data_IF_863528967688
#
_entry.id   IF_863528967688
#
_cell.length_a   1.000
_cell.length_b   1.000
_cell.length_c   1.000
_cell.angle_alpha   90.00
_cell.angle_beta   90.00
_cell.angle_gamma   90.00
#
_symmetry.space_group_name_H-M   'P 1'
#
loop_
_entity.id
_entity.type
_entity.pdbx_description
1 polymer ?
#
# COMPACT_ATOMS: atom_id res chain seq x y z
N UNK A 1 44.06 -21.73 4.53
CA UNK A 1 44.59 -20.51 3.71
C UNK A 1 44.04 -20.54 2.69
N UNK A 2 42.72 -19.92 1.72
CA UNK A 2 42.38 -20.02 0.74
C UNK A 2 43.27 -19.18 -0.56
N UNK A 3 43.50 -19.61 -1.92
CA UNK A 3 44.43 -19.00 -2.25
C UNK A 3 43.54 -19.46 -3.48
N UNK A 4 42.20 -18.93 -4.26
CA UNK A 4 41.94 -19.41 -5.57
C UNK A 4 42.11 -18.17 -6.41
N UNK A 5 42.57 -17.91 -7.15
CA UNK A 5 42.94 -17.34 -8.40
C UNK A 5 41.51 -17.46 -9.04
N UNK A 6 41.00 -15.77 -9.46
CA UNK A 6 40.46 -15.44 -10.36
C UNK A 6 41.00 -15.23 -12.02
N UNK A 7 41.03 -15.88 -12.75
CA UNK A 7 41.43 -15.77 -14.10
C UNK A 7 39.89 -16.25 -14.74
N UNK A 8 39.23 -15.20 -15.00
CA UNK A 8 38.35 -14.87 -16.05
C UNK A 8 39.44 -14.16 -17.34
N UNK A 9 39.33 -14.69 -18.24
CA UNK A 9 40.17 -14.48 -19.33
C UNK A 9 39.18 -14.79 -21.06
N UNK A 10 38.68 -13.71 -21.49
CA UNK A 10 38.00 -13.62 -22.42
C UNK A 10 39.39 -14.52 -23.61
N UNK A 11 38.11 -15.09 -24.48
CA UNK A 11 38.69 -15.63 -25.75
C UNK A 11 40.20 -15.65 -26.13
N UNK A 12 40.37 -16.95 -26.77
CA UNK A 12 40.42 -17.22 -28.38
C UNK A 12 41.05 -18.77 -28.39
N UNK A 13 40.77 -19.01 -29.83
CA UNK A 13 40.80 -20.35 -30.50
C UNK A 13 42.93 -20.96 -30.50
N UNK A 14 42.84 -22.10 -30.35
CA UNK A 14 43.78 -22.93 -31.44
C UNK A 14 43.63 -24.43 -31.49
N UNK A 15 43.54 -25.09 -32.06
CA UNK A 15 43.76 -26.79 -32.39
C UNK A 15 44.33 -27.30 -31.95
N UNK A 16 44.48 -28.86 -31.72
CA UNK A 16 45.26 -30.24 -32.00
C UNK A 16 45.23 -30.65 -30.72
N UNK A 17 44.76 -31.90 -30.83
CA UNK A 17 45.09 -33.60 -30.45
C UNK A 17 45.69 -33.64 -29.48
N UNK A 18 45.03 -34.10 -28.47
CA UNK A 18 45.75 -35.90 -28.15
C UNK A 18 45.19 -36.05 -26.74
N UNK A 19 44.44 -37.54 -26.60
CA UNK A 19 44.28 -38.52 -25.93
C UNK A 19 44.08 -37.83 -24.13
N UNK A 20 42.66 -38.06 -24.00
CA UNK A 20 42.81 -39.09 -22.68
C UNK A 20 41.13 -39.39 -22.43
N UNK A 21 40.71 -40.15 -23.13
CA UNK A 21 39.56 -41.08 -22.60
C UNK A 21 39.71 -41.87 -21.38
N UNK A 22 39.40 -40.94 -20.22
CA UNK A 22 39.39 -42.01 -18.50
C UNK A 22 39.19 -40.89 -17.86
N UNK A 23 38.04 -40.18 -18.27
CA UNK A 23 37.41 -39.62 -16.81
C UNK A 23 35.98 -39.54 -16.39
N UNK A 24 35.44 -40.07 -17.71
CA UNK A 24 33.83 -39.67 -18.04
C UNK A 24 32.83 -40.41 -16.94
N UNK A 25 33.48 -41.51 -16.86
CA UNK A 25 32.42 -42.27 -15.24
C UNK A 25 32.86 -41.90 -14.30
N UNK A 26 33.75 -41.51 -13.36
CA UNK A 26 33.82 -40.96 -12.03
C UNK A 26 32.95 -39.89 -11.37
N UNK A 27 33.14 -39.06 -12.66
CA UNK A 27 32.46 -37.58 -12.84
C UNK A 27 31.25 -37.42 -12.23
N UNK A 28 30.17 -38.50 -13.18
CA UNK A 28 28.86 -38.70 -12.92
C UNK A 28 28.87 -39.24 -11.76
N UNK A 29 29.37 -40.53 -11.47
CA UNK A 29 29.31 -40.79 -10.15
C UNK A 29 29.38 -40.12 -8.93
N UNK A 30 29.97 -39.03 -8.93
CA UNK A 30 30.80 -37.87 -8.00
C UNK A 30 29.44 -36.89 -8.37
N UNK A 31 29.07 -36.82 -9.14
CA UNK A 31 27.85 -35.43 -9.24
C UNK A 31 26.35 -36.35 -8.80
N UNK A 32 26.89 -37.49 -8.81
CA UNK A 32 25.28 -38.10 -8.16
C UNK A 32 26.06 -38.25 -6.76
N UNK A 33 26.50 -38.60 -6.55
CA UNK A 33 27.12 -38.49 -4.82
C UNK A 33 26.54 -37.38 -4.52
N UNK A 34 26.96 -36.05 -5.02
CA UNK A 34 26.77 -34.40 -4.44
C UNK A 34 25.27 -34.26 -4.36
N UNK A 35 24.61 -34.87 -5.43
CA UNK A 35 22.98 -35.05 -5.58
C UNK A 35 22.35 -35.85 -3.80
N UNK A 36 23.11 -36.76 -4.04
CA UNK A 36 22.31 -38.09 -2.85
C UNK A 36 22.91 -37.43 -1.32
N UNK A 37 24.50 -36.64 -1.08
CA UNK A 37 24.23 -36.23 -0.47
C UNK A 37 23.60 -34.78 0.25
N UNK A 38 23.13 -34.33 -0.78
CA UNK A 38 22.22 -33.23 -0.47
C UNK A 38 20.96 -33.32 -0.27
N UNK A 39 20.39 -34.66 -1.00
CA UNK A 39 19.08 -34.95 -1.06
C UNK A 39 18.82 -36.10 1.10
N UNK A 40 20.06 -36.45 1.01
CA UNK A 40 20.15 -36.91 2.50
C UNK A 40 20.00 -36.18 3.92
N UNK A 41 21.40 -35.12 3.89
CA UNK A 41 21.41 -34.34 4.50
C UNK A 41 20.35 -33.08 4.57
N UNK A 42 19.24 -33.33 4.01
CA UNK A 42 18.45 -32.08 3.92
C UNK A 42 17.20 -33.12 4.79
N UNK A 43 17.42 -34.46 5.13
CA UNK A 43 16.38 -35.34 6.21
C UNK A 43 16.85 -35.46 7.37
N UNK A 44 18.45 -35.10 8.27
CA UNK A 44 18.38 -34.71 9.21
C UNK A 44 18.50 -33.31 9.68
N UNK A 45 18.32 -32.02 9.18
CA UNK A 45 17.95 -31.14 9.36
C UNK A 45 15.83 -30.93 9.57
N UNK A 46 16.08 -32.21 10.94
CA UNK A 46 14.79 -31.81 11.72
C UNK A 46 14.42 -30.11 11.90
N UNK A 47 13.29 -30.22 12.02
CA UNK A 47 12.75 -28.80 11.63
C UNK A 47 12.92 -28.46 13.32
N UNK A 48 13.59 -27.44 13.68
CA UNK A 48 13.56 -27.19 15.31
C UNK A 48 12.66 -26.75 15.72
N UNK A 49 11.54 -27.39 16.09
CA UNK A 49 9.86 -26.63 16.37
C UNK A 49 9.93 -26.20 17.60
N UNK A 50 11.01 -25.58 17.74
CA UNK A 50 11.29 -24.04 19.02
C UNK A 50 10.48 -23.14 18.34
N UNK A 51 11.15 -22.40 17.19
CA UNK A 51 10.64 -21.39 17.18
C UNK A 51 8.81 -21.35 16.43
N UNK A 52 8.16 -22.57 16.32
CA UNK A 52 6.72 -22.45 16.03
C UNK A 52 5.83 -22.76 17.45
N UNK A 53 6.52 -23.33 18.34
CA UNK A 53 5.99 -23.35 19.81
C UNK A 53 5.99 -21.78 20.94
N UNK A 54 7.12 -21.36 20.27
CA UNK A 54 6.93 -20.14 20.93
C UNK A 54 5.95 -18.65 20.54
N UNK A 55 5.38 -19.14 18.80
CA UNK A 55 4.18 -18.36 18.46
C UNK A 55 2.75 -18.51 19.38
N UNK A 56 2.65 -19.98 19.40
CA UNK A 56 1.45 -20.75 19.80
C UNK A 56 1.19 -20.67 21.33
N UNK A 57 2.34 -20.86 22.47
CA UNK A 57 2.48 -20.58 24.11
C UNK A 57 1.90 -19.04 24.32
N UNK A 58 2.23 -17.90 23.35
CA UNK A 58 1.39 -16.49 23.32
C UNK A 58 0.34 -16.35 22.87
N UNK A 59 -0.48 -17.30 22.30
CA UNK A 59 -1.59 -17.55 22.39
C UNK A 59 -2.40 -17.95 23.43
N UNK A 60 -1.55 -18.51 24.01
CA UNK A 60 -2.83 -19.36 25.48
C UNK A 60 -2.24 -18.64 26.71
N UNK A 61 -1.49 -17.58 26.65
CA UNK A 61 -1.19 -16.98 27.90
C UNK A 61 -1.86 -15.60 27.61
N UNK A 62 -2.95 -15.18 26.90
CA UNK A 62 -3.55 -13.82 26.62
C UNK A 62 -5.00 -14.12 27.61
N UNK A 63 -5.06 -15.09 28.43
CA UNK A 63 -5.83 -15.14 29.59
C UNK A 63 -5.45 -14.74 30.86
N UNK A 64 -4.48 -14.19 30.93
CA UNK A 64 -4.07 -13.15 32.38
C UNK A 64 -3.68 -11.83 31.68
N UNK A 65 -4.64 -11.00 31.70
CA UNK A 65 -4.64 -9.81 31.85
C UNK A 65 -3.46 -9.02 32.41
N UNK A 66 -2.47 -8.35 32.39
CA UNK A 66 -1.94 -7.76 32.91
C UNK A 66 -2.44 -6.56 33.23
N UNK A 67 -2.27 -5.99 34.63
CA UNK A 67 -2.56 -4.49 34.79
C UNK A 67 -2.62 -3.52 34.54
N UNK A 68 -2.36 -3.43 32.52
CA UNK A 68 -2.22 -2.30 32.07
C UNK A 68 -3.25 -1.69 31.46
N UNK A 69 -3.80 -0.28 31.99
CA UNK A 69 -5.07 0.06 31.63
C UNK A 69 -5.32 0.07 30.34
N UNK A 70 -6.67 0.56 30.09
CA UNK A 70 -7.49 0.43 28.42
C UNK A 70 -6.28 1.31 27.25
N UNK A 71 -5.47 2.42 27.86
CA UNK A 71 -4.52 3.31 26.90
C UNK A 71 -3.79 2.25 25.75
N UNK A 72 -3.13 0.65 26.66
CA UNK A 72 -2.42 -0.06 26.41
C UNK A 72 -2.91 -0.46 25.12
N UNK A 73 -4.20 -1.06 24.86
CA UNK A 73 -4.72 -1.88 23.95
C UNK A 73 -5.17 -0.67 22.97
N UNK A 74 -5.40 -0.02 23.02
CA UNK A 74 -5.97 1.14 21.81
C UNK A 74 -4.63 1.75 21.42
N UNK A 75 -3.55 1.78 22.15
CA UNK A 75 -2.40 1.92 21.45
C UNK A 75 -1.57 1.27 20.80
N UNK A 76 -1.61 -0.18 21.05
CA UNK A 76 -1.25 -1.96 20.20
C UNK A 76 -2.42 -1.62 18.81
N UNK A 77 -3.82 -1.80 19.52
CA UNK A 77 -4.45 -1.83 18.13
C UNK A 77 -4.25 -0.78 16.79
N UNK A 78 -3.93 0.66 17.39
CA UNK A 78 -3.32 1.78 17.01
C UNK A 78 -2.36 1.90 15.95
N UNK A 79 -0.74 1.34 16.68
CA UNK A 79 -0.22 0.51 16.17
C UNK A 79 -0.25 -0.47 15.12
N UNK A 80 -0.95 -1.49 15.30
CA UNK A 80 -1.05 -2.46 14.24
C UNK A 80 -1.68 -2.03 12.90
N UNK A 81 -2.72 -1.17 12.94
CA UNK A 81 -3.16 -0.61 11.83
C UNK A 81 -1.92 0.39 11.26
N UNK A 82 -1.44 1.35 11.83
CA UNK A 82 0.04 2.31 10.94
C UNK A 82 0.77 1.28 10.67
N UNK A 83 1.06 0.17 11.43
CA UNK A 83 1.70 -0.74 10.63
C UNK A 83 1.18 -1.47 9.37
N UNK A 84 0.23 -2.06 9.37
CA UNK A 84 -0.34 -2.13 8.04
C UNK A 84 -0.54 -1.32 6.67
N UNK A 85 -0.94 0.11 7.18
CA UNK A 85 -0.59 1.33 6.28
C UNK A 85 0.73 1.60 5.83
N UNK A 86 1.63 1.34 6.36
CA UNK A 86 3.09 1.89 6.22
C UNK A 86 3.75 0.67 5.64
N UNK A 87 3.68 -0.51 5.14
CA UNK A 87 3.89 -1.88 4.77
C UNK A 87 2.94 -1.48 3.19
N UNK A 88 1.44 -1.54 3.38
CA UNK A 88 0.67 -1.09 2.09
C UNK A 88 0.95 -0.07 1.34
N UNK A 89 2.11 1.03 1.64
CA UNK A 89 2.27 2.15 0.87
C UNK A 89 3.32 1.94 0.44
N UNK A 90 4.69 0.87 0.55
CA UNK A 90 5.95 0.25 0.19
C UNK A 90 5.46 -0.56 -0.95
N UNK A 91 4.76 -1.51 -1.02
CA UNK A 91 4.18 -2.10 -1.75
C UNK A 91 3.69 -1.60 -2.87
N UNK A 92 2.67 -0.31 -2.53
CA UNK A 92 1.79 0.52 -3.56
C UNK A 92 3.02 1.06 -4.07
N UNK A 93 4.01 1.73 -3.94
CA UNK A 93 4.73 2.87 -4.74
C UNK A 93 5.75 1.23 -5.78
N UNK A 94 5.80 0.02 -5.13
CA UNK A 94 7.12 -0.88 -6.00
C UNK A 94 5.74 -1.61 -7.53
N UNK A 95 4.50 -1.85 -6.86
CA UNK A 95 3.80 -2.22 -7.81
C UNK A 95 3.35 -1.07 -9.04
N UNK A 96 3.48 0.44 -8.31
CA UNK A 96 2.72 1.65 -8.79
C UNK A 96 4.02 1.56 -10.60
N UNK A 97 5.07 1.71 -9.78
CA UNK A 97 6.12 1.70 -10.41
C UNK A 97 6.37 0.83 -11.82
N UNK A 98 6.05 -0.68 -11.29
CA UNK A 98 6.43 -1.47 -12.42
C UNK A 98 4.76 -1.52 -13.43
N UNK A 99 3.70 -1.09 -13.20
CA UNK A 99 2.57 -1.09 -14.28
C UNK A 99 2.62 0.43 -14.76
N UNK A 100 3.02 1.60 -14.08
CA UNK A 100 2.71 3.02 -14.70
C UNK A 100 4.07 3.72 -15.51
N UNK A 101 5.02 2.99 -15.05
CA UNK A 101 6.54 3.10 -15.55
C UNK A 101 6.77 4.47 -15.78
N UNK A 102 6.24 4.93 -14.38
CA UNK A 102 7.15 6.56 -13.96
C UNK A 102 6.73 7.38 -15.28
N UNK A 103 5.47 8.06 -16.09
CA UNK A 103 5.15 8.78 -16.79
C UNK A 103 4.26 9.19 -16.32
N UNK A 104 4.44 10.57 -15.41
CA UNK A 104 3.28 11.29 -15.53
C UNK A 104 2.29 11.92 -16.56
N UNK A 105 0.49 11.07 -16.50
CA UNK A 105 0.14 11.26 -17.62
C UNK A 105 -0.01 12.19 -17.52
N UNK A 106 0.36 13.47 -18.03
CA UNK A 106 -0.26 15.27 -18.40
C UNK A 106 -1.52 15.16 -18.84
N UNK A 107 -2.76 15.47 -18.49
CA UNK A 107 -4.24 15.29 -18.95
C UNK A 107 -5.23 15.25 -17.61
N UNK A 108 -4.80 14.60 -16.47
CA UNK A 108 -5.88 14.70 -15.38
C UNK A 108 -6.37 16.34 -14.60
N UNK A 109 -7.00 17.04 -15.73
CA UNK A 109 -7.77 18.54 -14.97
C UNK A 109 -8.24 18.10 -13.84
N UNK A 110 -7.78 18.57 -12.71
CA UNK A 110 -8.70 18.48 -11.98
C UNK A 110 -9.61 16.95 -10.51
N UNK A 111 -10.19 16.82 -9.77
CA UNK A 111 -10.21 15.57 -9.22
C UNK A 111 -11.53 14.93 -9.87
N UNK A 112 -11.66 13.89 -10.40
CA UNK A 112 -13.40 13.06 -10.73
C UNK A 112 -14.22 13.47 -9.87
N UNK A 113 -15.75 13.28 -10.33
CA UNK A 113 -16.72 13.51 -9.43
C UNK A 113 -17.02 12.30 -8.90
N UNK A 114 -16.37 11.10 -9.30
CA UNK A 114 -16.80 9.85 -8.97
C UNK A 114 -15.34 9.27 -7.37
N UNK A 115 -14.36 10.28 -7.40
CA UNK A 115 -13.10 9.55 -6.58
C UNK A 115 -13.86 10.39 -5.54
N UNK A 116 -13.50 9.54 -4.38
CA UNK A 116 -13.84 10.11 -2.93
C UNK A 116 -13.27 10.40 -2.22
N UNK A 117 -13.75 11.75 -1.75
CA UNK A 117 -13.64 12.75 -1.10
C UNK A 117 -13.73 12.85 0.61
N UNK A 118 -12.67 13.15 1.12
CA UNK A 118 -12.28 13.08 2.62
C UNK A 118 -11.67 14.62 2.93
N UNK A 119 -12.41 15.09 3.93
CA UNK A 119 -12.08 16.05 4.70
C UNK A 119 -11.46 15.71 6.02
N UNK A 120 -9.92 15.75 5.50
CA UNK A 120 -8.88 15.40 6.48
C UNK A 120 -8.53 16.79 7.10
N UNK A 121 -9.07 18.34 6.82
CA UNK A 121 -8.53 19.16 7.59
C UNK A 121 -9.86 18.79 8.96
N UNK A 122 -11.11 18.69 8.51
CA UNK A 122 -12.30 18.67 9.85
C UNK A 122 -11.89 17.09 10.81
N UNK A 123 -11.11 16.33 10.23
CA UNK A 123 -10.56 14.97 10.96
C UNK A 123 -9.03 15.65 11.90
N UNK A 124 -8.47 16.11 11.14
CA UNK A 124 -7.06 16.69 11.89
C UNK A 124 -7.13 17.48 12.97
N UNK A 125 -8.23 18.26 12.69
CA UNK A 125 -8.56 19.09 13.60
C UNK A 125 -9.51 19.03 15.18
N UNK A 126 -10.19 17.84 15.05
CA UNK A 126 -11.33 17.36 16.01
C UNK A 126 -10.11 17.61 16.88
N UNK A 127 -10.66 17.98 18.03
CA UNK A 127 -10.06 17.67 19.84
C UNK A 127 -10.04 16.08 20.07
N UNK A 128 -9.14 16.04 20.85
CA UNK A 128 -9.42 14.53 21.60
C UNK A 128 -9.17 14.78 22.87
N UNK A 129 -9.79 14.07 23.82
CA UNK A 129 -9.11 14.22 25.44
C UNK A 129 -7.98 12.97 25.54
N UNK A 130 -8.49 11.85 24.96
CA UNK A 130 -7.10 10.87 25.07
C UNK A 130 -7.09 9.91 24.16
N UNK A 131 -6.59 8.81 23.81
CA UNK A 131 -6.21 8.23 22.75
C UNK A 131 -6.96 6.97 22.46
N UNK A 132 -8.44 6.58 23.63
CA UNK A 132 -9.19 6.26 23.36
C UNK A 132 -10.19 6.76 22.66
N UNK A 133 -10.59 8.21 23.18
CA UNK A 133 -11.57 8.76 22.37
C UNK A 133 -10.78 8.99 21.04
N UNK A 134 -10.15 9.39 20.64
CA UNK A 134 -9.30 9.48 19.43
C UNK A 134 -9.12 8.04 18.53
N UNK A 135 -8.98 6.97 18.85
CA UNK A 135 -9.22 5.63 18.14
C UNK A 135 -10.67 5.04 17.89
N UNK A 136 -12.00 5.06 18.70
CA UNK A 136 -12.98 5.22 18.69
C UNK A 136 -13.58 6.42 17.68
N UNK A 137 -12.91 7.43 17.47
CA UNK A 137 -13.52 8.89 16.31
C UNK A 137 -12.66 7.88 15.04
N UNK A 138 -11.36 7.86 14.61
CA UNK A 138 -10.43 7.87 13.84
C UNK A 138 -10.59 6.27 13.29
N UNK A 139 -10.91 5.28 13.25
CA UNK A 139 -10.79 3.52 13.27
C UNK A 139 -12.36 3.96 12.71
N UNK A 140 -13.81 4.24 13.03
CA UNK A 140 -14.17 4.11 11.87
C UNK A 140 -14.36 4.67 10.76
N UNK A 141 -13.91 5.88 10.92
CA UNK A 141 -13.67 7.30 9.37
C UNK A 141 -12.72 6.40 8.82
N UNK A 142 -11.57 5.61 8.86
CA UNK A 142 -10.89 4.94 8.13
C UNK A 142 -11.02 3.53 7.23
N UNK A 143 -11.96 3.04 8.09
CA UNK A 143 -12.88 1.78 7.62
C UNK A 143 -13.70 2.13 6.55
N UNK A 144 -14.41 3.34 6.66
CA UNK A 144 -15.19 3.80 5.93
C UNK A 144 -14.15 4.36 4.67
N UNK A 145 -13.43 4.74 4.94
CA UNK A 145 -12.53 5.38 3.58
C UNK A 145 -11.38 4.48 2.78
N UNK A 146 -11.37 3.47 3.24
CA UNK A 146 -11.03 1.66 2.89
C UNK A 146 -12.06 1.06 2.29
N UNK A 147 -13.16 1.02 2.29
CA UNK A 147 -14.30 0.73 1.88
C UNK A 147 -14.10 1.11 0.45
N UNK A 148 -14.52 2.51 1.14
CA UNK A 148 -14.54 3.62 -0.74
C UNK A 148 -13.75 3.20 -1.13
N UNK A 149 -12.45 3.30 -1.72
CA UNK A 149 -11.90 2.44 -2.17
C UNK A 149 -11.46 1.15 -2.84
N UNK A 150 -12.12 0.24 -1.73
CA UNK A 150 -12.02 -1.10 -2.00
C UNK A 150 -12.83 -1.24 -3.33
N UNK A 151 -14.31 -0.51 -3.28
CA UNK A 151 -15.27 -0.46 -4.16
C UNK A 151 -14.74 -0.03 -5.24
N UNK A 152 -14.06 1.29 -5.25
CA UNK A 152 -13.77 1.97 -6.62
C UNK A 152 -12.86 0.81 -7.47
N UNK A 153 -11.38 0.19 -6.45
CA UNK A 153 -10.84 -0.13 -7.28
C UNK A 153 -11.67 -1.57 -7.71
N UNK A 154 -12.67 -2.49 -7.25
CA UNK A 154 -14.02 -3.16 -7.86
C UNK A 154 -14.49 -2.79 -9.53
N UNK A 155 -14.87 -1.59 -8.91
CA UNK A 155 -15.45 -0.74 -9.84
C UNK A 155 -14.70 -0.68 -11.80
N UNK A 156 -13.08 -0.07 -11.07
CA UNK A 156 -12.27 0.14 -11.90
C UNK A 156 -12.15 -1.73 -12.53
N UNK A 157 -11.70 -2.62 -11.62
CA UNK A 157 -11.85 -3.85 -12.60
C UNK A 157 -12.75 -4.04 -13.69
N UNK A 158 -14.17 -3.71 -13.50
CA UNK A 158 -15.41 -3.79 -14.57
C UNK A 158 -15.30 -2.93 -15.11
N UNK A 159 -14.34 -2.31 -15.90
CA UNK A 159 -14.32 -1.28 -16.85
C UNK A 159 -13.95 -2.17 -17.63
N UNK A 160 -15.02 -1.97 -18.96
CA UNK A 160 -15.12 -2.16 -20.19
C UNK A 160 -14.36 -1.25 -21.49
N UNK A 161 -13.41 -2.09 -22.03
CA UNK A 161 -12.79 -1.49 -23.10
C UNK A 161 -13.30 -1.23 -24.47
N UNK A 162 -13.74 0.18 -24.72
CA UNK A 162 -14.69 -0.53 -26.67
C UNK A 162 -13.60 -1.11 -27.53
N UNK A 163 -12.36 -0.65 -27.81
CA UNK A 163 -11.86 -1.24 -28.74
C UNK A 163 -10.21 -0.81 -28.15
N UNK A 164 -9.81 -2.56 -28.02
CA UNK A 164 -8.20 -2.86 -27.08
C UNK A 164 -7.27 -3.24 -28.98
N UNK A 165 -6.62 -2.56 -28.85
CA UNK A 165 -5.33 -2.34 -29.50
C UNK A 165 -4.22 -2.88 -28.68
N UNK A 166 -5.40 -2.95 -27.14
CA UNK A 166 -3.74 -3.22 -26.39
C UNK A 166 -3.67 -5.16 -25.94
N UNK A 167 -2.11 -4.94 -26.21
CA UNK A 167 -2.04 -6.35 -26.18
C UNK A 167 -2.52 -6.80 -25.14
N UNK A 168 -2.99 -8.16 -25.01
CA UNK A 168 -3.31 -9.04 -23.85
C UNK A 168 -2.69 -9.01 -22.89
N UNK A 169 -1.13 -8.90 -22.63
CA UNK A 169 -0.61 -9.04 -21.58
C UNK A 169 -0.61 -7.67 -20.73
N UNK A 170 -1.08 -6.64 -21.12
CA UNK A 170 -1.29 -5.49 -20.64
C UNK A 170 -2.91 -5.31 -19.60
N UNK A 171 -3.68 -6.00 -20.66
CA UNK A 171 -4.89 -6.36 -19.68
C UNK A 171 -4.89 -7.74 -18.36
N UNK A 172 -3.77 -8.30 -18.75
CA UNK A 172 -4.23 -9.02 -17.47
C UNK A 172 -3.22 -8.20 -16.23
N UNK A 173 -1.77 -7.66 -16.60
CA UNK A 173 -1.10 -6.92 -15.87
C UNK A 173 -2.24 -6.08 -15.06
N UNK A 174 -2.92 -4.81 -15.73
CA UNK A 174 -3.61 -4.63 -15.14
C UNK A 174 -4.84 -5.45 -13.61
N UNK A 175 -5.31 -6.35 -14.67
CA UNK A 175 -5.88 -7.12 -13.75
C UNK A 175 -5.35 -7.66 -12.07
N UNK A 176 -4.10 -7.97 -12.66
CA UNK A 176 -3.62 -8.66 -11.63
C UNK A 176 -2.78 -7.53 -10.56
N UNK A 177 -3.07 -6.34 -11.07
CA UNK A 177 -2.82 -5.01 -9.99
C UNK A 177 -3.68 -4.72 -9.19
N UNK A 178 -4.90 -4.67 -9.73
CA UNK A 178 -6.47 -4.30 -9.26
C UNK A 178 -6.13 -5.39 -8.36
N UNK A 179 -6.27 -6.07 -8.72
CA UNK A 179 -6.93 -7.33 -7.67
C UNK A 179 -6.10 -7.65 -6.49
N UNK A 180 -4.23 -7.56 -6.84
CA UNK A 180 -3.21 -7.46 -5.32
C UNK A 180 -3.99 -5.49 -5.20
N UNK A 181 -4.46 -5.10 -5.22
CA UNK A 181 -4.52 -3.75 -4.94
C UNK A 181 -5.72 -3.94 -3.63
N UNK A 182 -6.89 -4.69 -4.55
CA UNK A 182 -8.18 -4.61 -3.76
C UNK A 182 -7.92 -5.79 -2.33
N UNK A 183 -7.26 -6.75 -2.57
CA UNK A 183 -6.36 -7.74 -1.29
C UNK A 183 -5.88 -7.47 -0.13
N UNK A 184 -5.06 -6.42 -0.87
CA UNK A 184 -4.36 -5.40 0.28
C UNK A 184 -5.01 -4.73 1.19
N UNK A 185 -6.00 -4.28 0.64
CA UNK A 185 -7.27 -3.50 1.28
C UNK A 185 -7.98 -4.30 1.76
N UNK A 186 -8.29 -5.87 1.66
CA UNK A 186 -9.43 -6.29 2.52
C UNK A 186 -8.35 -6.97 3.85
N UNK A 187 -7.01 -6.90 3.51
CA UNK A 187 -6.30 -7.39 4.84
C UNK A 187 -6.19 -6.05 5.68
N UNK A 188 -6.19 -4.68 5.05
CA UNK A 188 -6.24 -3.36 5.83
C UNK A 188 -7.67 -3.64 6.67
N UNK A 189 -8.53 -3.59 5.95
CA UNK A 189 -9.84 -4.03 6.56
C UNK A 189 -10.31 -4.92 7.70
N UNK A 190 -9.80 -6.27 7.58
CA UNK A 190 -9.56 -7.53 8.40
C UNK A 190 -8.94 -7.04 9.73
N UNK A 191 -8.00 -6.61 9.56
CA UNK A 191 -7.11 -5.94 10.60
C UNK A 191 -7.47 -5.03 11.30
N UNK A 192 -8.53 -4.10 10.67
CA UNK A 192 -9.39 -3.25 11.41
C UNK A 192 -10.44 -3.12 12.25
N UNK A 193 -10.86 -4.51 11.46
CA UNK A 193 -11.70 -5.77 12.30
C UNK A 193 -11.72 -5.78 13.61
N UNK A 194 -10.69 -6.35 13.37
CA UNK A 194 -10.33 -7.47 14.54
C UNK A 194 -9.60 -6.35 15.55
N UNK A 195 -9.03 -5.33 15.14
CA UNK A 195 -8.81 -3.93 16.33
C UNK A 195 -9.79 -3.47 16.62
N UNK A 196 -10.94 -3.44 15.92
CA UNK A 196 -12.31 -2.85 16.69
C UNK A 196 -12.54 -3.52 17.57
N UNK A 197 -13.13 -4.90 17.15
CA UNK A 197 -13.05 -5.81 17.98
C UNK A 197 -13.02 -5.95 19.45
N UNK A 198 -11.27 -6.30 19.33
CA UNK A 198 -10.38 -6.53 20.53
C UNK A 198 -10.73 -5.42 21.49
N UNK A 199 -11.19 -3.78 21.30
CA UNK A 199 -11.16 -3.19 22.33
C UNK A 199 -12.78 -3.00 22.13
N UNK A 200 -13.63 -4.10 22.18
CA UNK A 200 -15.12 -3.82 22.00
C UNK A 200 -16.04 -2.49 21.84
N UNK A 201 -15.14 -2.34 20.24
CA UNK A 201 -15.83 -0.82 19.58
C UNK A 201 -16.89 -2.02 18.61
N UNK A 202 -18.03 -1.29 18.10
CA UNK A 202 -18.53 -1.69 17.05
C UNK A 202 -18.32 -1.69 15.64
N UNK A 203 -18.15 -2.70 14.95
CA UNK A 203 -17.66 -2.50 13.62
C UNK A 203 -19.16 -1.17 12.86
N UNK A 204 -18.37 -0.01 12.42
CA UNK A 204 -19.48 0.90 11.72
C UNK A 204 -20.16 -0.07 10.13
N UNK A 205 -21.40 -0.10 10.37
CA UNK A 205 -22.13 -0.05 9.13
C UNK A 205 -21.85 0.51 8.02
N UNK A 206 -22.04 -0.18 6.79
CA UNK A 206 -21.17 0.85 5.36
C UNK A 206 -21.85 0.10 5.03
N UNK A 207 -23.08 1.51 4.51
CA UNK A 207 -23.89 1.33 3.71
C UNK A 207 -23.06 1.84 2.46
N UNK A 208 -23.26 0.49 1.17
CA UNK A 208 -23.02 0.54 -0.28
C UNK A 208 -23.36 1.78 -1.30
N UNK A 209 -24.60 2.37 -0.40
CA UNK A 209 -25.24 3.16 -1.68
C UNK A 209 -24.61 4.93 -1.37
N UNK A 210 -23.80 4.79 -0.28
CA UNK A 210 -23.34 5.79 0.15
C UNK A 210 -22.00 6.49 -0.56
N UNK A 211 -21.59 5.21 -1.51
CA UNK A 211 -20.93 6.03 -3.14
C UNK A 211 -21.91 6.26 -3.89
N UNK A 212 -22.44 7.17 -3.58
CA UNK A 212 -23.01 7.40 -5.01
C UNK A 212 -22.20 8.01 -6.20
N UNK A 213 -21.60 8.83 -6.04
CA UNK A 213 -20.15 9.20 -6.91
C UNK A 213 -19.92 8.01 -7.61
N UNK A 214 -20.03 6.38 -7.49
CA UNK A 214 -19.13 5.24 -8.03
C UNK A 214 -20.15 5.19 -9.18
N UNK A 215 -21.38 5.81 -9.07
CA UNK A 215 -22.19 5.40 -10.86
C UNK A 215 -22.28 6.70 -11.98
N UNK A 216 -21.05 7.51 -11.13
CA UNK A 216 -20.81 8.43 -12.45
C UNK A 216 -19.18 8.20 -13.06
N UNK A 217 -18.94 7.16 -12.48
CA UNK A 217 -17.57 6.88 -13.29
C UNK A 217 -18.17 5.53 -14.36
N UNK A 218 -17.40 6.27 -15.78
CA UNK A 218 -18.14 5.57 -16.83
C UNK A 218 -17.45 3.97 -17.20
N UNK A 219 -17.98 2.99 -17.21
CA UNK A 219 -17.83 1.32 -17.45
C UNK A 219 -17.59 1.32 -18.97
N UNK A 220 -17.62 2.32 -19.98
CA UNK A 220 -17.57 1.27 -21.18
C UNK A 220 -16.68 2.59 -21.49
N UNK A 221 -15.15 2.63 -22.09
CA UNK A 221 -14.27 3.70 -22.17
C UNK A 221 -13.20 3.29 -23.15
N UNK A 222 -12.26 4.22 -23.24
CA UNK A 222 -10.76 4.06 -24.20
C UNK A 222 -10.14 3.45 -23.66
N UNK A 223 -9.17 2.80 -24.20
CA UNK A 223 -8.24 2.21 -23.10
C UNK A 223 -7.03 3.16 -22.73
N UNK A 224 -6.83 4.51 -23.34
CA UNK A 224 -6.68 5.69 -22.73
C UNK A 224 -7.14 6.45 -21.65
N UNK A 225 -8.26 6.32 -21.81
CA UNK A 225 -9.38 6.84 -20.66
C UNK A 225 -9.33 5.52 -19.32
N UNK A 226 -9.39 4.32 -19.62
CA UNK A 226 -9.00 3.48 -18.59
C UNK A 226 -7.18 3.43 -17.58
N UNK A 227 -6.49 3.79 -18.47
CA UNK A 227 -5.36 4.02 -17.97
C UNK A 227 -5.42 5.34 -17.39
N UNK A 228 -5.96 6.66 -17.36
CA UNK A 228 -5.80 7.37 -17.04
C UNK A 228 -6.74 7.60 -15.76
N UNK A 229 -8.00 6.79 -15.75
CA UNK A 229 -9.13 6.29 -14.43
C UNK A 229 -8.02 5.94 -13.46
N UNK A 230 -7.73 4.48 -13.91
CA UNK A 230 -6.22 3.64 -12.81
C UNK A 230 -5.72 4.67 -12.26
N UNK A 231 -4.88 5.46 -13.10
CA UNK A 231 -3.71 6.54 -12.43
C UNK A 231 -4.50 7.37 -11.57
N UNK A 232 -5.26 7.97 -11.96
CA UNK A 232 -6.22 9.33 -10.69
C UNK A 232 -6.52 7.80 -9.50
N UNK A 233 -7.07 7.03 -9.63
CA UNK A 233 -7.81 6.02 -8.54
C UNK A 233 -6.00 5.62 -7.43
N UNK A 234 -5.09 5.17 -8.34
CA UNK A 234 -4.10 4.67 -7.62
C UNK A 234 -3.57 6.03 -6.93
N UNK A 235 -2.98 6.84 -7.37
CA UNK A 235 -2.71 8.24 -7.07
C UNK A 235 -3.44 8.69 -5.73
N UNK A 236 -4.98 8.87 -5.81
CA UNK A 236 -5.59 9.04 -4.57
C UNK A 236 -5.18 8.60 -3.59
N UNK A 237 -5.45 7.14 -3.79
CA UNK A 237 -5.56 6.05 -2.99
C UNK A 237 -3.79 5.82 -1.95
N UNK A 238 -3.01 6.13 -2.70
CA UNK A 238 -1.56 6.59 -2.12
C UNK A 238 -1.17 7.95 -1.62
N UNK A 239 -2.23 8.81 -1.89
CA UNK A 239 -2.50 10.04 -1.16
C UNK A 239 -3.28 9.72 0.64
N UNK A 240 -4.51 8.84 0.24
CA UNK A 240 -4.95 8.78 1.33
C UNK A 240 -4.71 8.03 2.15
N UNK A 241 -3.39 6.72 1.82
CA UNK A 241 -2.88 5.98 2.92
C UNK A 241 -1.70 6.94 3.40
N UNK A 242 -0.96 7.98 2.78
CA UNK A 242 0.01 8.41 3.35
C UNK A 242 -0.52 9.25 3.85
N UNK A 243 -1.52 9.83 4.30
CA UNK A 243 -2.35 10.94 4.92
C UNK A 243 -3.12 10.05 6.22
N UNK A 244 -3.73 9.32 6.23
CA UNK A 244 -3.63 8.44 7.55
C UNK A 244 -2.45 7.68 8.34
N UNK A 245 -1.65 7.61 7.53
CA UNK A 245 0.01 7.18 8.22
C UNK A 245 0.27 8.46 8.79
N UNK A 246 0.21 9.81 8.31
CA UNK A 246 0.83 11.13 9.00
C UNK A 246 -0.38 11.00 10.15
N UNK A 247 -2.22 11.48 9.61
CA UNK A 247 -2.83 11.12 10.92
C UNK A 247 -2.46 10.56 12.15
N UNK A 248 -2.61 9.24 11.87
CA UNK A 248 -1.96 8.59 12.97
C UNK A 248 -0.71 8.68 13.85
N UNK A 249 0.05 8.46 13.27
CA UNK A 249 1.45 8.92 14.08
C UNK A 249 2.02 9.96 14.31
N UNK A 250 1.39 11.41 13.57
CA UNK A 250 1.30 12.83 14.17
C UNK A 250 0.45 13.37 15.42
N UNK A 251 0.07 12.21 15.91
CA UNK A 251 -0.33 12.46 17.70
C UNK A 251 0.31 14.10 18.13
N UNK A 252 -0.15 14.65 18.86
CA UNK A 252 0.21 15.90 19.71
C UNK A 252 0.74 15.49 20.36
N UNK A 253 2.44 15.17 20.42
CA UNK A 253 3.41 15.24 21.30
C UNK A 253 3.79 16.27 21.59
N UNK A 254 4.23 16.96 23.12
CA UNK A 254 4.50 18.25 24.06
C UNK A 254 5.23 18.78 22.42
N UNK A 255 5.03 20.45 22.67
CA UNK A 255 5.80 20.82 21.94
C UNK A 255 7.07 21.21 21.89
N UNK A 256 8.10 20.29 22.49
CA UNK A 256 9.47 20.23 22.22
C UNK A 256 10.33 19.12 21.23
N UNK A 257 9.20 18.04 21.23
CA UNK A 257 10.00 16.75 20.02
C UNK A 257 9.25 16.37 18.88
N UNK A 258 8.46 17.33 18.22
CA UNK A 258 8.19 16.89 17.42
C UNK A 258 8.74 16.91 15.70
N UNK A 259 8.93 15.66 15.18
CA UNK A 259 9.40 15.06 14.11
C UNK A 259 8.94 15.98 12.97
N UNK A 260 10.08 16.68 11.98
CA UNK A 260 10.04 17.57 11.07
C UNK A 260 8.71 17.80 10.44
N UNK A 261 8.74 15.91 10.00
CA UNK A 261 7.40 15.77 8.80
C UNK A 261 5.99 15.64 9.43
N UNK A 262 5.63 15.62 11.12
CA UNK A 262 4.87 16.00 11.68
C UNK A 262 4.25 17.56 11.60
N UNK A 263 5.96 18.03 12.23
CA UNK A 263 5.58 19.93 11.61
C UNK A 263 5.18 19.75 9.90
N UNK A 264 5.43 19.90 9.24
CA UNK A 264 5.27 19.94 7.86
C UNK A 264 3.76 19.49 7.83
N UNK A 265 3.63 18.33 8.11
CA UNK A 265 1.74 17.79 8.11
C UNK A 265 0.86 18.60 8.88
N UNK A 266 1.09 19.28 9.98
CA UNK A 266 0.47 20.63 10.88
C UNK A 266 0.24 21.77 9.83
N UNK A 267 1.40 22.23 9.55
CA UNK A 267 1.16 23.70 8.50
C UNK A 267 0.59 23.09 7.15
N UNK A 268 0.50 22.08 6.77
CA UNK A 268 0.01 21.63 5.74
C UNK A 268 -1.72 22.02 6.18
N UNK A 269 -2.29 21.39 7.20
CA UNK A 269 -3.40 21.08 7.38
C UNK A 269 -4.03 22.51 7.93
N UNK A 270 -3.04 23.22 8.47
CA UNK A 270 -3.67 24.70 8.78
C UNK A 270 -3.60 25.90 7.33
N UNK A 271 -2.33 25.33 6.55
CA UNK A 271 -2.66 26.30 5.37
C UNK A 271 -4.25 25.81 4.72
N UNK A 272 -4.65 24.49 4.43
CA UNK A 272 -5.91 24.11 3.71
C UNK A 272 -6.99 24.64 5.05
N UNK A 273 -7.24 24.38 6.16
CA UNK A 273 -8.09 25.54 7.20
C UNK A 273 -8.21 26.50 6.28
N UNK A 274 -7.41 27.81 6.42
CA UNK A 274 -7.44 29.15 6.01
C UNK A 274 -8.00 28.90 4.88
N UNK A 275 -7.54 27.97 3.32
CA UNK A 275 -8.06 27.89 2.20
C UNK A 275 -9.69 28.03 2.26
N UNK A 276 -10.37 27.07 2.83
CA UNK A 276 -11.27 26.63 3.17
C UNK A 276 -12.09 27.88 3.72
N UNK A 277 -11.47 28.88 4.22
CA UNK A 277 -12.70 29.45 4.96
C UNK A 277 -12.40 31.48 4.42
N UNK A 278 -11.29 31.02 3.47
CA UNK A 278 -11.63 32.40 1.90
C UNK A 278 -12.79 32.18 1.43
N UNK A 279 -14.01 33.07 1.30
CA UNK A 279 -14.59 32.65 -0.10
C UNK A 279 -13.78 32.64 -1.00
N UNK A 280 -14.42 32.28 -2.35
CA UNK A 280 -13.68 32.48 -3.35
C UNK A 280 -14.18 33.54 -3.95
N UNK A 281 -13.10 34.90 -3.89
CA UNK A 281 -13.18 35.95 -4.78
C UNK A 281 -13.19 35.04 -6.08
N UNK A 282 -13.97 35.73 -6.77
CA UNK A 282 -14.42 35.40 -8.04
C UNK A 282 -13.26 36.28 -8.99
N UNK A 283 -12.26 35.79 -9.53
CA UNK A 283 -11.10 36.11 -10.37
C UNK A 283 -12.08 36.30 -11.66
N UNK A 284 -12.91 37.17 -11.79
CA UNK A 284 -13.05 38.20 -12.64
C UNK A 284 -12.23 38.85 -13.37
N UNK A 285 -11.47 38.02 -14.16
CA UNK A 285 -10.48 38.83 -15.03
C UNK A 285 -10.82 40.05 -15.52
N UNK A 286 -10.65 41.55 -14.79
CA UNK A 286 -10.11 42.90 -15.06
C UNK A 286 -9.21 42.85 -16.25
N UNK A 287 -9.60 42.12 -17.74
CA UNK A 287 -9.11 42.45 -19.00
C UNK A 287 -10.09 43.86 -19.52
N UNK A 288 -9.46 45.09 -18.63
CA UNK A 288 -10.11 46.20 -19.61
C UNK A 288 -9.45 46.05 -20.99
N UNK A 289 -10.20 46.40 -21.84
CA UNK A 289 -9.83 46.33 -22.96
C UNK A 289 -9.48 47.96 -23.54
N UNK A 290 -8.32 48.25 -23.67
CA UNK A 290 -7.35 49.31 -23.68
C UNK A 290 -8.04 50.55 -24.93
N UNK A 291 -9.52 49.97 -25.65
CA UNK A 291 -10.15 50.83 -26.84
C UNK A 291 -11.58 51.35 -26.45
N UNK A 292 -11.89 51.52 -25.18
CA UNK A 292 -13.44 52.54 -25.03
C UNK A 292 -12.59 53.58 -25.03
N UNK A 293 -12.18 54.41 -25.31
CA UNK A 293 -12.09 55.96 -25.55
C UNK A 293 -12.26 56.58 -26.86
#
# INVERSE_FOLDING_TARGET
MLSVCMCLITGCSSRRNQQSCFLRKPLVVISLLVIITMCLTVAEAAPRTEHRRRHHRRQADLAIRPKDGPNKDYKTATDTIFRRIKNNIRFYRDDLKYYLGFREVRGAKGNPKWLPKINFVAIHFHSFSNLRSRFLYLMPRLYKHAQEYRLLFEALLNVNISHSDDLFNQINKRREFLKSTINRIDLLLTDMNDTMLAVNQTIPHFNQESISNLAKLNKNVSSSEQRLNDIIAFRAYGNLQNTWKLELKCWKKRPGRKLKVCVNYEEQMARRRLNMKMPVKRRVNSFRNPNDD
#
